data_IF_171616567995
#
_entry.id   IF_171616567995
#
_cell.length_a   1.000
_cell.length_b   1.000
_cell.length_c   1.000
_cell.angle_alpha   90.00
_cell.angle_beta   90.00
_cell.angle_gamma   90.00
#
_symmetry.space_group_name_H-M   'P 1'
#
loop_
_entity.id
_entity.type
_entity.pdbx_description
1 polymer ?
#
# COMPACT_ATOMS: atom_id res chain seq x y z
N UNK A 1 7.38 -19.28 18.48
CA UNK A 1 8.25 -18.39 18.45
C UNK A 1 7.81 -17.15 19.27
N UNK A 2 8.56 -16.17 19.67
CA UNK A 2 8.29 -14.61 20.59
C UNK A 2 7.36 -13.86 19.35
N UNK A 3 6.45 -13.08 19.76
CA UNK A 3 5.50 -12.26 18.32
C UNK A 3 6.48 -11.02 17.59
N UNK A 4 7.23 -10.66 18.35
CA UNK A 4 8.20 -9.53 17.99
C UNK A 4 9.59 -10.12 17.23
N UNK A 5 9.97 -10.91 17.29
CA UNK A 5 11.20 -11.52 17.12
C UNK A 5 12.57 -10.74 17.85
N UNK A 6 12.40 -10.00 19.01
CA UNK A 6 12.80 -9.28 19.48
C UNK A 6 13.07 -7.82 19.22
N UNK A 7 12.47 -7.37 18.44
CA UNK A 7 12.47 -6.09 17.51
C UNK A 7 10.92 -5.02 18.29
N UNK A 8 10.70 -4.06 18.11
CA UNK A 8 10.17 -2.54 18.98
C UNK A 8 9.66 -1.80 17.81
N UNK A 9 8.55 -1.43 18.01
CA UNK A 9 7.64 0.17 17.33
C UNK A 9 9.35 0.91 16.74
N UNK A 10 10.01 1.08 18.29
CA UNK A 10 11.58 1.95 17.69
C UNK A 10 12.64 1.31 16.81
N UNK A 11 12.33 0.33 16.20
CA UNK A 11 13.08 -0.05 14.90
C UNK A 11 12.55 0.91 13.65
N UNK A 12 11.22 0.77 13.81
CA UNK A 12 10.90 1.67 12.82
C UNK A 12 10.00 1.09 11.49
N UNK A 13 9.51 1.15 10.83
CA UNK A 13 8.77 0.62 9.86
C UNK A 13 9.28 0.26 8.49
N UNK A 14 10.88 0.58 8.36
CA UNK A 14 11.74 0.02 7.65
C UNK A 14 12.48 -1.23 7.88
N UNK A 15 12.55 -1.90 9.23
CA UNK A 15 12.88 -2.93 10.05
C UNK A 15 11.52 -3.64 10.23
N UNK A 16 10.24 -3.16 10.58
CA UNK A 16 9.52 -3.93 11.12
C UNK A 16 8.49 -4.56 9.76
N UNK A 17 8.53 -4.18 8.64
CA UNK A 17 7.71 -4.36 7.85
C UNK A 17 8.75 -6.15 7.43
N UNK A 18 9.37 -6.62 7.28
CA UNK A 18 10.53 -8.09 7.14
C UNK A 18 10.24 -8.64 8.36
N UNK A 19 10.25 -8.13 9.74
CA UNK A 19 10.13 -8.79 11.62
C UNK A 19 8.52 -9.17 11.64
N UNK A 20 7.81 -8.22 10.89
CA UNK A 20 6.59 -8.35 11.62
C UNK A 20 5.77 -7.94 10.33
N UNK A 21 4.94 -9.15 10.12
CA UNK A 21 4.25 -9.71 9.15
C UNK A 21 3.66 -11.03 9.40
N UNK A 22 4.23 -11.39 10.33
CA UNK A 22 3.54 -13.02 10.39
C UNK A 22 2.28 -13.18 10.97
N UNK A 23 1.15 -13.91 10.14
CA UNK A 23 -0.30 -13.79 10.42
C UNK A 23 -0.40 -14.69 11.82
N UNK A 24 0.18 -15.06 12.48
CA UNK A 24 -0.40 -15.82 13.78
C UNK A 24 0.21 -14.45 15.17
N UNK A 25 0.60 -13.67 14.63
CA UNK A 25 1.00 -12.75 15.99
C UNK A 25 0.93 -11.15 15.40
N UNK A 26 -0.56 -10.56 14.49
CA UNK A 26 -1.06 -10.45 13.42
C UNK A 26 -1.84 -9.13 14.74
N UNK A 27 -2.63 -9.69 15.89
CA UNK A 27 -3.01 -8.91 16.81
C UNK A 27 -2.01 -7.94 17.62
N UNK A 28 -1.00 -8.98 17.90
CA UNK A 28 -0.41 -8.57 19.31
C UNK A 28 0.95 -7.53 18.45
N UNK A 29 0.89 -7.96 16.99
CA UNK A 29 2.13 -6.91 16.42
C UNK A 29 0.70 -5.26 15.53
N UNK A 30 -0.36 -5.57 15.51
CA UNK A 30 -0.78 -4.26 14.92
C UNK A 30 -1.31 -3.40 16.59
N UNK A 31 -1.41 -4.12 17.91
CA UNK A 31 -1.81 -3.24 18.77
C UNK A 31 -0.62 -2.87 19.32
N UNK A 32 0.64 -3.37 19.76
CA UNK A 32 2.19 -2.78 19.82
C UNK A 32 2.74 -1.54 19.00
N UNK A 33 1.98 -1.71 17.80
CA UNK A 33 2.37 -0.70 16.46
C UNK A 33 1.52 0.98 16.95
N UNK A 34 0.34 0.41 17.10
CA UNK A 34 -0.81 1.30 17.31
C UNK A 34 -0.34 1.94 18.81
N UNK A 35 0.67 1.43 19.78
CA UNK A 35 0.08 1.90 21.12
C UNK A 35 1.45 2.64 21.12
N UNK A 36 2.47 2.60 20.06
CA UNK A 36 3.87 3.17 20.10
C UNK A 36 4.04 3.87 18.61
N UNK A 37 2.99 4.21 17.50
CA UNK A 37 3.26 4.77 16.48
C UNK A 37 3.78 5.98 16.22
N UNK A 38 3.44 6.88 17.11
CA UNK A 38 5.29 8.10 17.20
C UNK A 38 6.16 7.73 17.16
N UNK A 39 6.73 6.64 17.68
CA UNK A 39 8.05 6.61 17.80
C UNK A 39 8.55 5.63 16.59
N UNK A 40 7.61 4.33 16.04
CA UNK A 40 7.75 3.87 15.08
C UNK A 40 8.16 4.93 13.41
N UNK A 41 7.07 6.05 13.74
CA UNK A 41 7.26 7.10 12.65
C UNK A 41 8.70 7.67 12.77
N UNK A 42 8.95 8.01 14.03
CA UNK A 42 10.22 9.24 14.19
C UNK A 42 11.78 8.49 14.05
N UNK A 43 11.58 6.75 14.64
CA UNK A 43 12.74 6.23 14.03
C UNK A 43 12.54 5.73 12.89
N UNK A 44 11.72 5.70 11.95
CA UNK A 44 11.99 5.43 10.07
C UNK A 44 12.45 6.49 9.74
N UNK A 45 11.74 7.52 10.34
CA UNK A 45 12.53 9.44 9.58
C UNK A 45 13.89 9.39 9.87
N UNK A 46 14.48 9.32 11.27
CA UNK A 46 16.04 8.56 11.39
C UNK A 46 16.25 8.04 10.55
N UNK A 47 16.41 6.89 10.60
CA UNK A 47 16.56 6.11 9.18
C UNK A 47 16.53 5.98 8.11
N UNK A 48 15.83 6.84 7.82
CA UNK A 48 15.67 7.29 5.80
C UNK A 48 16.60 8.32 5.37
N UNK A 49 17.17 7.40 4.37
CA UNK A 49 18.34 8.22 3.40
C UNK A 49 18.01 9.68 2.88
N UNK A 50 18.80 10.58 3.39
CA UNK A 50 18.41 11.64 2.17
C UNK A 50 19.26 11.09 0.67
N UNK A 51 18.33 11.24 -0.43
CA UNK A 51 18.20 11.11 -1.58
C UNK A 51 19.28 12.33 -2.44
N UNK A 52 20.43 11.98 -3.04
CA UNK A 52 21.89 12.56 -3.54
C UNK A 52 21.32 12.70 -5.30
N UNK A 53 20.89 11.38 -5.31
CA UNK A 53 20.96 10.64 -6.89
C UNK A 53 19.62 11.04 -7.41
N UNK A 54 18.65 11.89 -7.54
CA UNK A 54 17.64 11.98 -8.14
C UNK A 54 16.34 10.97 -7.44
N UNK A 55 15.10 11.41 -8.05
CA UNK A 55 14.21 10.26 -7.65
C UNK A 55 13.53 9.79 -9.03
N UNK A 56 13.88 9.73 -10.22
CA UNK A 56 13.94 8.98 -11.48
C UNK A 56 12.55 8.74 -11.62
N UNK A 57 11.82 9.65 -11.85
CA UNK A 57 10.45 9.68 -11.35
C UNK A 57 9.61 9.69 -12.83
N UNK A 58 10.05 9.92 -13.89
CA UNK A 58 10.58 9.78 -15.59
C UNK A 58 10.50 8.66 -15.96
N UNK A 59 10.56 7.26 -14.87
CA UNK A 59 10.88 5.71 -15.31
C UNK A 59 10.16 5.66 -16.58
N UNK A 60 9.91 4.84 -17.37
CA UNK A 60 8.94 4.01 -18.13
C UNK A 60 8.92 2.60 -18.23
N UNK A 61 7.49 2.21 -17.79
CA UNK A 61 7.19 0.80 -18.25
C UNK A 61 7.97 0.27 -19.27
N UNK A 62 8.95 -0.44 -19.25
CA UNK A 62 9.35 -1.11 -20.23
C UNK A 62 8.88 -2.67 -20.29
N UNK A 63 8.24 -2.90 -21.50
CA UNK A 63 7.37 -3.93 -22.21
C UNK A 63 7.65 -5.10 -22.03
N UNK A 64 9.40 -4.88 -21.97
CA UNK A 64 9.56 -6.41 -22.08
C UNK A 64 10.34 -7.23 -20.70
N UNK A 65 9.79 -6.92 -19.75
CA UNK A 65 9.66 -7.21 -18.64
C UNK A 65 9.52 -9.05 -18.39
N UNK A 66 10.83 -9.90 -18.20
CA UNK A 66 10.37 -11.52 -17.98
C UNK A 66 8.92 -11.96 -17.35
N UNK A 67 8.69 -12.70 -17.76
CA UNK A 67 7.60 -13.63 -16.99
C UNK A 67 7.39 -13.44 -15.52
N UNK A 68 8.53 -13.92 -15.16
CA UNK A 68 9.32 -14.00 -13.63
C UNK A 68 8.88 -12.60 -12.55
N UNK A 69 8.64 -11.39 -13.60
CA UNK A 69 8.63 -10.22 -12.69
C UNK A 69 6.84 -9.88 -12.84
N UNK A 70 5.63 -10.53 -12.19
CA UNK A 70 4.54 -10.76 -12.62
C UNK A 70 4.06 -8.87 -11.89
N UNK A 71 4.74 -8.76 -10.59
CA UNK A 71 3.91 -8.03 -9.87
C UNK A 71 4.81 -6.56 -10.36
N UNK A 72 6.06 -6.70 -11.35
CA UNK A 72 6.60 -5.35 -11.65
C UNK A 72 6.03 -4.96 -13.41
N UNK A 73 5.30 -6.08 -13.97
CA UNK A 73 4.25 -5.89 -14.80
C UNK A 73 3.65 -5.52 -14.91
N UNK A 74 2.74 -5.76 -13.21
CA UNK A 74 1.25 -4.91 -12.61
C UNK A 74 1.54 -3.44 -12.67
N UNK A 75 2.50 -3.25 -11.79
CA UNK A 75 3.15 -1.85 -11.28
C UNK A 75 2.99 -1.34 -12.90
N UNK A 76 3.90 -1.29 -13.97
CA UNK A 76 3.36 -0.77 -15.31
C UNK A 76 2.82 -0.66 -15.92
N UNK A 77 1.54 -1.68 -16.20
CA UNK A 77 0.38 -1.62 -16.47
C UNK A 77 -0.51 -0.86 -16.01
N UNK A 78 -0.55 -1.03 -14.22
CA UNK A 78 -1.70 0.01 -13.71
C UNK A 78 -0.88 1.77 -14.06
N UNK A 79 0.91 2.01 -14.05
CA UNK A 79 1.02 3.22 -14.65
C UNK A 79 0.77 3.70 -16.09
N UNK A 80 0.77 2.81 -17.02
CA UNK A 80 0.35 2.99 -18.16
C UNK A 80 -1.14 3.34 -18.32
N UNK A 81 -1.82 2.35 -17.52
CA UNK A 81 -3.36 2.49 -18.03
C UNK A 81 -4.02 4.09 -16.52
N UNK A 82 -3.57 4.55 -15.95
CA UNK A 82 -4.05 5.39 -15.08
C UNK A 82 -2.87 6.56 -15.26
N UNK A 83 -1.57 6.78 -15.85
CA UNK A 83 -1.09 7.98 -15.93
C UNK A 83 -1.68 8.79 -17.80
N UNK A 84 -2.91 8.30 -17.83
CA UNK A 84 -4.08 9.09 -18.91
C UNK A 84 -4.92 10.03 -18.65
N UNK A 85 -4.54 11.19 -18.84
CA UNK A 85 -5.41 12.59 -19.03
C UNK A 85 -7.09 11.77 -18.70
N UNK A 86 -7.38 10.98 -19.91
CA UNK A 86 -8.83 10.72 -20.22
C UNK A 86 -9.75 9.51 -18.76
N UNK A 87 -8.52 9.16 -18.01
CA UNK A 87 -8.53 8.33 -16.92
C UNK A 87 -9.42 8.86 -15.86
N UNK A 88 -10.75 8.42 -15.50
CA UNK A 88 -11.36 8.76 -13.95
C UNK A 88 -10.29 9.08 -12.91
N UNK A 89 -10.32 9.79 -12.22
CA UNK A 89 -9.78 9.68 -10.31
C UNK A 89 -11.00 7.98 -10.10
N UNK A 90 -9.63 7.61 -9.47
CA UNK A 90 -9.94 6.57 -8.03
C UNK A 90 -10.25 7.24 -7.12
N UNK A 91 -11.65 7.62 -6.12
CA UNK A 91 -12.45 7.84 -5.15
C UNK A 91 -11.27 7.05 -3.99
N UNK A 92 -11.00 8.27 -3.22
CA UNK A 92 -10.09 7.88 -1.81
C UNK A 92 -9.00 7.33 -1.98
N UNK A 93 -8.74 7.40 -3.18
CA UNK A 93 -6.83 6.47 -3.93
C UNK A 93 -6.23 7.78 -4.73
N UNK A 94 -6.20 7.45 -5.59
CA UNK A 94 -5.67 8.91 -6.51
C UNK A 94 -7.06 9.46 -7.81
N UNK A 95 -5.95 10.53 -8.30
CA UNK A 95 -6.18 11.21 -9.51
C UNK A 95 -5.59 10.48 -10.43
N UNK A 96 -4.11 10.11 -10.68
CA UNK A 96 -3.59 10.11 -11.84
C UNK A 96 -1.99 9.38 -10.91
N UNK A 97 -1.43 7.87 -11.59
CA UNK A 97 -0.46 7.34 -11.25
C UNK A 97 0.33 8.33 -12.28
N UNK A 98 1.52 8.51 -11.27
CA UNK A 98 2.46 9.23 -12.14
C UNK A 98 3.83 9.30 -12.20
N UNK A 99 4.45 8.02 -11.10
CA UNK A 99 5.62 7.37 -11.52
C UNK A 99 5.38 6.02 -10.82
N UNK A 100 6.61 5.03 -11.63
CA UNK A 100 6.58 3.62 -10.93
C UNK A 100 7.97 3.24 -10.12
N UNK A 101 8.17 2.34 -9.21
CA UNK A 101 9.78 2.57 -8.53
C UNK A 101 10.11 2.94 -8.82
N UNK A 102 10.15 3.70 -7.60
CA UNK A 102 10.34 5.18 -7.43
C UNK A 102 11.60 5.08 -6.11
N UNK A 103 13.08 5.17 -6.58
CA UNK A 103 14.13 4.34 -5.42
C UNK A 103 14.32 5.13 -4.10
N UNK A 104 14.07 5.02 -3.01
CA UNK A 104 14.44 5.34 -1.76
C UNK A 104 16.01 5.14 -1.29
N UNK A 105 16.62 4.11 -1.24
CA UNK A 105 18.40 4.22 -0.92
C UNK A 105 19.12 4.90 -1.73
N UNK A 106 19.87 6.06 -1.09
CA UNK A 106 21.19 6.50 -1.60
C UNK A 106 22.31 6.06 -2.28
N UNK A 107 22.90 5.30 -2.33
CA UNK A 107 23.38 4.46 -2.84
C UNK A 107 23.47 2.90 -3.21
N UNK A 108 24.14 2.06 -4.10
CA UNK A 108 24.12 0.61 -4.38
C UNK A 108 23.60 0.01 -3.27
N UNK A 109 24.20 0.02 -1.73
CA UNK A 109 23.31 -0.99 -1.01
C UNK A 109 22.12 -0.05 -0.67
N UNK A 110 21.05 -1.07 -0.73
CA UNK A 110 20.06 -0.38 -0.18
C UNK A 110 19.39 -0.88 1.24
N UNK A 111 20.71 -0.97 2.24
CA UNK A 111 19.85 -1.39 3.61
C UNK A 111 18.69 -1.37 4.18
N UNK A 112 17.97 -2.11 3.97
CA UNK A 112 16.54 -2.07 4.14
C UNK A 112 15.90 -1.44 3.18
N UNK A 113 16.02 -0.11 2.54
CA UNK A 113 15.25 0.34 1.48
C UNK A 113 14.83 0.12 0.54
N UNK A 114 13.43 -0.18 0.18
CA UNK A 114 13.19 -0.69 -1.34
C UNK A 114 12.84 0.61 -2.39
N UNK A 115 12.35 0.47 -3.57
CA UNK A 115 11.40 1.22 -4.36
C UNK A 115 9.82 1.29 -4.04
N UNK A 116 9.26 2.12 -3.76
CA UNK A 116 7.69 1.91 -4.14
C UNK A 116 7.12 2.14 -5.47
N UNK A 117 6.57 1.24 -5.43
CA UNK A 117 5.95 0.68 -6.54
C UNK A 117 5.31 1.37 -7.62
N UNK A 118 4.32 2.41 -6.70
CA UNK A 118 4.05 3.19 -7.42
C UNK A 118 3.77 4.31 -6.87
N UNK A 119 3.88 5.82 -7.57
CA UNK A 119 3.36 6.88 -6.69
C UNK A 119 1.96 7.05 -7.63
N UNK A 120 1.00 8.01 -6.96
CA UNK A 120 -0.13 8.71 -7.41
C UNK A 120 0.03 9.84 -7.37
N UNK A 121 -1.12 11.14 -7.33
CA UNK A 121 -1.43 12.24 -7.16
C UNK A 121 -2.56 12.31 -6.87
N UNK A 122 -3.17 13.18 -5.98
CA UNK A 122 -4.25 13.24 -5.46
C UNK A 122 -4.81 14.76 -5.44
N UNK A 123 -6.35 14.96 -6.17
CA UNK A 123 -6.39 16.44 -6.29
C UNK A 123 -5.86 17.41 -5.74
N UNK A 124 -5.38 17.94 -4.32
CA UNK A 124 -4.22 18.14 -3.89
C UNK A 124 -2.91 18.50 -4.17
N UNK A 125 -2.59 18.18 -4.89
CA UNK A 125 -1.13 17.96 -5.89
C UNK A 125 -0.38 16.98 -4.77
N UNK A 126 -0.95 16.26 -3.65
CA UNK A 126 -0.33 15.79 -2.83
C UNK A 126 0.26 13.92 -3.50
N UNK A 127 1.10 13.65 -3.30
CA UNK A 127 1.83 12.46 -3.51
C UNK A 127 1.06 11.46 -2.66
N UNK A 128 1.10 10.44 -3.62
CA UNK A 128 0.33 8.99 -3.05
C UNK A 128 0.98 8.01 -2.77
N UNK A 129 1.08 6.96 -2.01
CA UNK A 129 2.22 6.28 -1.57
C UNK A 129 1.07 5.26 -2.02
N UNK A 130 1.37 4.15 -3.26
CA UNK A 130 0.45 2.74 -3.81
C UNK A 130 1.47 1.63 -3.53
N UNK A 131 1.08 0.89 -2.34
CA UNK A 131 1.66 -0.50 -2.29
C UNK A 131 1.07 -1.65 -2.70
N UNK A 132 1.79 -2.31 -3.27
CA UNK A 132 1.33 -2.94 -4.40
C UNK A 132 1.57 -4.65 -4.00
N UNK A 133 0.30 -5.49 -3.99
CA UNK A 133 1.02 -6.81 -3.79
C UNK A 133 0.07 -7.63 -4.83
N UNK A 134 0.91 -8.83 -5.04
CA UNK A 134 0.27 -9.60 -6.20
C UNK A 134 -0.51 -10.71 -5.66
N UNK A 135 -1.53 -11.24 -6.64
CA UNK A 135 -1.97 -12.90 -6.76
C UNK A 135 -1.09 -13.37 -6.04
N UNK A 136 -2.07 -14.33 -4.65
CA UNK A 136 -1.39 -15.56 -3.98
C UNK A 136 -0.62 -16.33 -5.04
N UNK A 137 0.08 -16.91 -4.87
CA UNK A 137 0.57 -18.75 -6.34
C UNK A 137 -0.12 -19.29 -5.59
N UNK A 138 -1.32 -19.75 -6.75
CA UNK A 138 -1.88 -21.22 -6.16
C UNK A 138 -1.08 -22.56 -6.24
N UNK A 139 -0.82 -23.81 -5.33
CA UNK A 139 -0.71 -24.73 -5.78
C UNK A 139 -1.23 -25.60 -6.65
N UNK A 140 -0.91 -26.64 -7.31
CA UNK A 140 -1.49 -27.77 -7.87
C UNK A 140 -2.64 -28.10 -7.02
N UNK A 141 -2.83 -27.95 -5.89
CA UNK A 141 -4.06 -28.60 -4.91
C UNK A 141 -5.22 -27.22 -4.32
N UNK A 142 -4.95 -26.12 -4.99
CA UNK A 142 -5.89 -24.74 -4.63
C UNK A 142 -5.43 -24.57 -3.62
N UNK A 143 -4.38 -24.69 -2.38
CA UNK A 143 -3.83 -24.21 -1.44
C UNK A 143 -3.15 -22.88 -1.95
N UNK A 144 -3.02 -21.22 -1.58
CA UNK A 144 -2.10 -20.77 -1.78
C UNK A 144 -1.14 -20.64 -0.78
N UNK A 145 0.34 -19.86 -1.12
CA UNK A 145 1.50 -19.89 -0.06
C UNK A 145 1.38 -18.51 -0.48
N UNK A 146 0.44 -17.41 0.86
CA UNK A 146 1.26 -16.07 0.69
C UNK A 146 1.77 -15.60 2.02
N UNK A 147 3.22 -15.59 2.06
CA UNK A 147 3.83 -14.92 3.13
C UNK A 147 3.31 -13.50 3.23
N UNK A 148 2.76 -12.50 2.22
CA UNK A 148 2.61 -11.25 2.41
C UNK A 148 1.59 -10.93 3.17
N UNK A 149 1.39 -10.00 4.05
CA UNK A 149 0.14 -10.06 4.74
C UNK A 149 -0.42 -8.32 4.57
N UNK A 150 -1.76 -7.73 5.07
CA UNK A 150 -2.21 -6.52 4.87
C UNK A 150 -1.57 -5.53 5.86
N UNK A 151 -0.93 -5.96 6.96
CA UNK A 151 -0.20 -5.56 7.95
C UNK A 151 1.41 -4.95 6.99
N UNK A 152 2.03 -6.02 6.53
CA UNK A 152 3.49 -5.90 6.27
C UNK A 152 2.91 -4.82 5.06
N UNK A 153 2.34 -5.09 4.20
CA UNK A 153 1.77 -3.77 3.04
C UNK A 153 1.60 -2.48 3.30
N UNK A 154 1.04 -2.67 4.83
CA UNK A 154 0.81 -0.98 5.49
C UNK A 154 2.00 -0.69 6.10
N UNK A 155 2.79 -1.32 6.60
CA UNK A 155 4.49 -1.12 6.90
C UNK A 155 5.28 -0.46 5.67
N UNK A 156 4.99 -1.24 4.87
CA UNK A 156 5.70 -0.96 3.49
C UNK A 156 5.37 0.71 2.95
N UNK A 157 4.13 0.86 2.55
CA UNK A 157 3.21 2.09 2.40
C UNK A 157 3.92 3.30 3.23
N UNK A 158 3.71 2.68 4.54
CA UNK A 158 4.04 4.14 5.78
C UNK A 158 5.35 4.08 5.94
N UNK A 159 6.45 3.46 5.46
CA UNK A 159 8.11 3.64 5.49
C UNK A 159 8.50 4.55 4.64
N UNK A 160 7.85 4.02 3.12
CA UNK A 160 7.71 4.89 2.26
C UNK A 160 7.30 6.38 1.85
N UNK A 161 6.03 7.07 2.51
CA UNK A 161 5.36 7.93 3.20
C UNK A 161 6.59 9.02 3.65
N UNK A 162 7.32 8.34 5.11
CA UNK A 162 7.97 8.95 6.24
C UNK A 162 9.33 9.35 5.42
N UNK A 163 9.73 8.23 4.27
CA UNK A 163 10.66 9.08 3.53
C UNK A 163 10.81 10.15 2.82
N UNK A 164 9.35 10.25 2.13
CA UNK A 164 9.17 11.00 1.17
C UNK A 164 9.02 12.47 1.78
N UNK A 165 8.54 12.62 3.33
CA UNK A 165 8.34 13.54 3.95
C UNK A 165 9.84 14.37 4.44
N UNK A 166 10.79 13.30 4.70
CA UNK A 166 12.18 13.50 4.76
C UNK A 166 12.77 14.43 4.12
N UNK A 167 12.51 13.86 2.17
CA UNK A 167 13.00 13.98 1.41
C UNK A 167 12.52 15.26 0.88
N UNK A 168 11.59 15.90 1.23
CA UNK A 168 10.24 16.84 0.55
C UNK A 168 11.36 18.07 0.16
N UNK A 169 11.30 18.80 1.05
CA UNK A 169 11.83 20.32 0.95
C UNK A 169 13.66 19.95 0.34
N UNK A 170 14.28 18.65 0.71
CA UNK A 170 15.79 18.89 -0.14
C UNK A 170 15.96 18.90 -1.70
N UNK A 171 15.19 17.95 -2.51
CA UNK A 171 14.94 17.81 -3.85
C UNK A 171 13.46 17.04 -4.47
N UNK A 172 12.99 16.46 -3.55
CA UNK A 172 11.74 15.85 -3.97
C UNK A 172 10.40 16.46 -4.68
N UNK A 173 10.82 17.55 -4.01
CA UNK A 173 9.25 18.61 -4.05
C UNK A 173 9.57 19.57 -5.52
N UNK A 174 10.78 19.81 -5.55
CA UNK A 174 10.92 20.36 -7.03
C UNK A 174 10.87 19.18 -8.59
N UNK A 175 11.95 18.06 -8.04
CA UNK A 175 11.69 17.18 -8.81
C UNK A 175 10.38 16.35 -9.54
N UNK A 176 9.24 16.49 -8.38
CA UNK A 176 8.00 16.17 -8.29
C UNK A 176 7.00 17.06 -8.99
N UNK A 177 7.24 18.37 -8.31
CA UNK A 177 6.63 19.56 -9.50
C UNK A 177 6.67 19.44 -10.66
N UNK A 178 8.05 19.44 -11.33
CA UNK A 178 8.60 19.46 -12.70
C UNK A 178 7.87 18.16 -13.17
N UNK A 179 8.13 16.80 -13.18
CA UNK A 179 7.10 16.02 -13.33
C UNK A 179 5.83 15.88 -13.55
N UNK A 180 5.22 16.48 -12.62
CA UNK A 180 3.66 16.71 -12.83
C UNK A 180 3.02 18.15 -14.05
N UNK A 181 4.64 18.63 -14.58
CA UNK A 181 4.44 19.54 -15.12
C UNK A 181 4.71 18.92 -16.53
N UNK A 182 5.65 18.43 -16.69
CA UNK A 182 6.05 17.41 -17.58
C UNK A 182 4.97 16.54 -18.27
N UNK A 183 4.14 16.01 -17.39
CA UNK A 183 2.85 14.71 -17.38
C UNK A 183 1.47 16.07 -17.64
N UNK A 184 1.62 17.64 -17.73
CA UNK A 184 0.63 18.20 -17.87
C UNK A 184 -0.55 17.46 -17.27
N UNK A 185 -0.41 17.46 -15.91
CA UNK A 185 -1.28 17.33 -14.52
C UNK A 185 -1.69 18.97 -14.57
N UNK A 186 -3.29 19.16 -13.96
CA UNK A 186 -3.66 20.10 -14.18
C UNK A 186 -3.14 21.43 -13.09
N UNK A 187 -3.24 22.56 -13.71
CA UNK A 187 -2.60 23.77 -12.55
C UNK A 187 -2.99 23.90 -11.85
N UNK A 188 -4.19 23.72 -11.39
CA UNK A 188 -5.19 23.69 -10.27
C UNK A 188 -4.42 22.98 -9.23
N UNK A 189 -4.18 21.46 -9.67
CA UNK A 189 -3.39 20.36 -8.43
C UNK A 189 -2.03 20.92 -8.36
N UNK A 190 -1.11 21.54 -9.68
CA UNK A 190 0.07 21.91 -9.35
C UNK A 190 -0.01 22.92 -7.99
N UNK A 191 -0.37 24.34 -8.69
CA UNK A 191 -0.73 25.35 -7.58
C UNK A 191 -1.11 24.73 -6.07
N UNK A 192 -1.92 23.49 -5.70
CA UNK A 192 -1.87 22.91 -4.46
C UNK A 192 -0.66 22.25 -3.84
N UNK A 193 0.34 21.90 -4.45
CA UNK A 193 1.50 21.28 -3.68
C UNK A 193 2.08 22.18 -2.97
N UNK A 194 1.96 21.89 -1.67
CA UNK A 194 2.41 22.22 -0.35
C UNK A 194 4.07 22.17 -0.44
N UNK A 195 4.52 23.71 0.57
CA UNK A 195 5.69 23.86 0.84
C UNK A 195 6.37 22.47 1.87
N UNK A 196 5.90 22.24 2.22
CA UNK A 196 5.48 21.25 3.52
C UNK A 196 4.94 19.88 3.50
N UNK A 197 5.34 18.67 3.23
CA UNK A 197 4.67 17.66 3.02
C UNK A 197 4.60 16.92 4.78
N UNK A 198 2.76 17.35 4.63
CA UNK A 198 2.95 16.56 6.19
C UNK A 198 2.05 15.66 5.53
N UNK A 199 1.51 15.52 5.07
CA UNK A 199 0.47 14.22 5.47
C UNK A 199 0.63 13.75 3.34
N UNK A 200 0.35 12.29 4.05
CA UNK A 200 1.08 11.47 2.73
C UNK A 200 0.00 10.40 2.67
N UNK A 201 -0.98 10.12 1.70
CA UNK A 201 -2.21 9.19 1.63
C UNK A 201 -1.34 7.49 1.28
N UNK A 202 -1.88 6.95 1.81
CA UNK A 202 -1.41 5.62 1.88
C UNK A 202 -2.21 4.76 0.60
N UNK A 203 -2.02 3.78 0.10
CA UNK A 203 -3.05 3.30 -1.12
C UNK A 203 -2.39 1.50 -0.63
N UNK A 204 -3.25 1.17 0.16
CA UNK A 204 -3.18 -0.64 0.09
C UNK A 204 -3.48 -1.11 -1.06
N UNK A 205 -3.29 -1.69 -1.84
CA UNK A 205 -3.76 -2.05 -3.02
C UNK A 205 -3.33 -3.75 -3.72
N UNK A 206 -4.06 -4.44 -3.64
CA UNK A 206 -4.20 -5.67 -4.39
C UNK A 206 -5.00 -6.43 -5.10
N UNK A 207 -5.29 -7.71 -5.50
CA UNK A 207 -6.23 -8.24 -6.94
C UNK A 207 -7.25 -8.59 -5.06
N UNK A 208 -8.42 -9.38 -6.14
CA UNK A 208 -9.34 -9.67 -5.16
C UNK A 208 -8.84 -10.90 -4.52
N UNK A 209 -8.38 -11.62 -5.01
CA UNK A 209 -7.99 -13.19 -4.54
C UNK A 209 -6.68 -13.10 -3.38
N UNK A 210 -6.11 -11.65 -3.34
CA UNK A 210 -5.44 -11.09 -2.05
C UNK A 210 -6.15 -10.97 -0.88
N UNK A 211 -7.55 -10.25 -1.35
CA UNK A 211 -8.49 -9.50 -0.43
C UNK A 211 -9.26 -10.76 0.81
N UNK A 212 -9.61 -11.32 -0.50
CA UNK A 212 -10.39 -12.89 0.20
C UNK A 212 -9.49 -13.82 0.56
N UNK A 213 -8.57 -13.86 0.83
CA UNK A 213 -7.72 -14.78 1.82
C UNK A 213 -7.48 -14.28 3.39
N UNK A 214 -8.00 -12.47 3.56
CA UNK A 214 -8.28 -12.51 4.73
C UNK A 214 -9.58 -12.28 5.41
N UNK A 215 -10.38 -12.47 4.60
CA UNK A 215 -12.09 -12.75 5.30
C UNK A 215 -12.02 -13.77 6.30
N UNK A 216 -12.95 -13.42 7.48
CA UNK A 216 -12.75 -14.07 8.63
C UNK A 216 -13.50 -15.36 8.17
N UNK A 217 -14.52 -15.76 7.73
CA UNK A 217 -14.58 -17.24 7.41
C UNK A 217 -13.63 -17.78 6.13
N UNK A 218 -12.58 -17.72 5.52
CA UNK A 218 -11.55 -18.38 4.96
C UNK A 218 -10.57 -18.84 6.08
N UNK A 219 -10.02 -19.88 6.05
CA UNK A 219 -8.99 -21.15 7.27
C UNK A 219 -8.11 -20.11 7.43
N UNK A 220 -7.52 -19.21 6.18
CA UNK A 220 -6.82 -17.88 6.79
C UNK A 220 -7.18 -16.69 7.56
N UNK A 221 -8.40 -16.12 7.34
CA UNK A 221 -8.72 -14.82 7.44
C UNK A 221 -9.06 -15.81 9.65
N UNK A 222 -9.78 -17.13 9.21
CA UNK A 222 -10.12 -17.64 11.04
C UNK A 222 -8.94 -17.71 11.81
N UNK A 223 -7.93 -17.81 11.53
CA UNK A 223 -6.67 -18.48 11.82
C UNK A 223 -5.65 -16.29 11.88
N UNK A 224 -6.36 -15.22 11.66
CA UNK A 224 -5.93 -13.86 11.81
C UNK A 224 -6.85 -13.80 13.06
N UNK A 225 -6.32 -13.77 14.76
CA UNK A 225 -7.33 -12.20 15.51
C UNK A 225 -6.77 -11.43 14.94
N UNK A 226 -7.21 -10.05 16.00
CA UNK A 226 -6.85 -8.79 15.57
C UNK A 226 -7.37 -7.84 15.23
N UNK A 227 -8.50 -8.08 13.91
CA UNK A 227 -8.93 -7.20 13.57
C UNK A 227 -8.85 -5.72 13.47
N UNK A 228 -10.03 -6.17 15.22
CA UNK A 228 -10.16 -4.90 15.93
C UNK A 228 -8.58 -3.67 16.08
N UNK A 229 -7.56 -4.30 16.34
CA UNK A 229 -6.09 -4.16 16.45
C UNK A 229 -5.48 -3.22 15.05
N UNK A 230 -6.32 -3.83 13.93
CA UNK A 230 -5.61 -3.69 12.53
C UNK A 230 -6.13 -1.99 12.35
N UNK A 231 -7.42 -2.40 12.26
CA UNK A 231 -8.57 -1.04 12.00
C UNK A 231 -8.26 -0.10 12.85
N UNK A 232 -7.53 -0.54 14.28
CA UNK A 232 -7.21 0.68 15.01
C UNK A 232 -6.16 1.08 15.05
N UNK A 233 -5.19 0.71 14.37
CA UNK A 233 -3.45 0.91 13.54
C UNK A 233 -4.08 1.52 12.71
N UNK A 234 -4.86 1.51 11.99
CA UNK A 234 -5.15 2.28 10.46
C UNK A 234 -5.69 3.32 10.59
N UNK A 235 -6.66 3.58 11.95
CA UNK A 235 -7.14 4.71 12.17
C UNK A 235 -6.12 6.17 12.51
N UNK A 236 -4.89 5.28 13.65
CA UNK A 236 -3.69 5.82 14.53
C UNK A 236 -3.01 6.54 13.10
N UNK A 237 -2.58 5.71 12.07
CA UNK A 237 -2.32 6.03 10.96
C UNK A 237 -2.18 7.74 10.47
N UNK A 238 -4.17 7.52 10.41
CA UNK A 238 -4.86 8.44 9.63
C UNK A 238 -4.63 9.88 10.53
N UNK A 239 -4.43 9.56 11.84
CA UNK A 239 -4.65 10.54 12.73
C UNK A 239 -2.86 11.00 13.13
N UNK A 240 -2.30 10.48 12.30
CA UNK A 240 -0.65 10.63 12.06
C UNK A 240 -0.04 11.20 10.96
N UNK A 241 -1.22 12.16 9.92
CA UNK A 241 -1.49 12.18 8.76
C UNK A 241 -1.04 11.47 7.11
N UNK A 242 -1.25 10.12 7.65
CA UNK A 242 -0.89 8.84 7.03
C UNK A 242 -2.36 8.04 6.53
N UNK A 243 -3.20 8.98 5.91
CA UNK A 243 -4.63 8.23 5.84
C UNK A 243 -4.31 7.15 4.80
N UNK A 244 -4.64 6.13 5.47
CA UNK A 244 -5.37 4.84 4.31
C UNK A 244 -6.47 3.88 3.70
N UNK A 245 -6.24 4.42 2.27
CA UNK A 245 -7.14 3.24 1.96
C UNK A 245 -6.68 2.42 1.08
N UNK A 246 -8.14 1.20 1.34
CA UNK A 246 -7.53 -0.01 0.23
C UNK A 246 -8.22 -0.03 -1.17
N UNK A 247 -7.77 -1.12 -2.13
CA UNK A 247 -8.22 -1.32 -3.08
C UNK A 247 -7.88 -2.58 -3.88
N UNK A 248 -9.33 -3.03 -4.34
CA UNK A 248 -9.57 -4.22 -5.05
C UNK A 248 -9.04 -3.80 -6.59
N UNK A 249 -7.43 -4.64 -7.56
CA UNK A 249 -7.58 -4.86 -8.67
C UNK A 249 -7.73 -5.82 -9.41
N UNK A 250 -8.64 -5.60 -10.42
CA UNK A 250 -8.56 -6.74 -11.49
C UNK A 250 -8.54 -6.57 -13.14
N UNK A 251 -8.24 -7.58 -13.68
CA UNK A 251 -7.62 -7.68 -15.06
C UNK A 251 -6.75 -7.98 -15.40
N UNK A 252 -5.77 -8.06 -16.91
CA UNK A 252 -4.48 -8.69 -17.49
C UNK A 252 -3.41 -7.38 -16.72
N UNK A 253 -2.30 -7.64 -16.69
CA UNK A 253 -1.37 -6.55 -16.56
C UNK A 253 -0.78 -6.62 -18.38
N UNK A 254 -0.98 -7.79 -18.45
CA UNK A 254 -1.16 -7.47 -20.40
C UNK A 254 -1.27 -7.01 -21.19
N UNK A 255 -2.91 -6.45 -20.77
CA UNK A 255 -3.70 -5.62 -21.41
C UNK A 255 -4.26 -5.11 -20.44
N UNK A 256 -3.45 -3.24 -20.68
CA UNK A 256 -3.81 -2.53 -19.28
C UNK A 256 -5.01 -1.89 -19.48
N UNK A 257 -5.53 -1.77 -20.20
CA UNK A 257 -7.05 -0.97 -20.64
C UNK A 257 -8.16 -2.15 -20.55
N UNK A 258 -7.54 -3.27 -19.63
CA UNK A 258 -8.87 -4.12 -19.32
C UNK A 258 -8.54 -4.07 -17.87
N UNK A 259 -7.62 -3.43 -16.94
CA UNK A 259 -7.48 -3.30 -15.49
C UNK A 259 -8.45 -2.16 -15.28
N UNK A 260 -8.95 -2.55 -14.14
CA UNK A 260 -9.98 -1.78 -12.99
C UNK A 260 -9.51 -1.92 -12.20
N UNK A 261 -10.01 -1.17 -10.86
CA UNK A 261 -9.96 -0.70 -10.00
C UNK A 261 -10.96 -0.80 -8.95
N UNK A 262 -11.24 -1.18 -8.02
CA UNK A 262 -12.68 -0.75 -7.09
C UNK A 262 -11.90 -0.41 -5.64
N UNK A 263 -12.37 0.71 -5.05
CA UNK A 263 -12.07 1.32 -3.74
C UNK A 263 -12.54 -0.20 -2.93
N UNK A 264 -12.43 -0.22 -1.68
CA UNK A 264 -12.77 -0.73 -0.91
C UNK A 264 -13.06 0.11 0.46
N UNK A 265 -14.64 0.22 0.43
CA UNK A 265 -15.21 1.50 1.49
C UNK A 265 -15.14 1.11 3.10
N UNK A 266 -14.80 -0.49 3.00
CA UNK A 266 -14.61 -1.14 4.42
C UNK A 266 -13.69 -2.02 4.06
N UNK A 267 -12.82 -2.61 4.58
CA UNK A 267 -11.82 -3.69 4.88
C UNK A 267 -12.91 -4.79 4.71
N UNK A 268 -13.30 -5.88 4.09
CA UNK A 268 -13.99 -6.57 4.11
C UNK A 268 -14.19 -7.54 5.43
N UNK A 269 -13.20 -7.71 6.03
CA UNK A 269 -13.21 -8.08 7.72
C UNK A 269 -13.62 -6.97 8.92
N UNK A 270 -14.18 -5.87 8.28
CA UNK A 270 -14.51 -4.98 9.60
C UNK A 270 -15.79 -5.54 9.94
N UNK A 271 -16.18 -4.94 11.33
CA UNK A 271 -17.53 -4.96 12.07
C UNK A 271 -18.53 -5.23 11.03
N UNK A 272 -18.72 -3.47 10.42
CA UNK A 272 -19.89 -3.78 9.24
C UNK A 272 -20.30 -5.10 8.36
N UNK A 273 -19.13 -5.06 7.73
CA UNK A 273 -18.76 -6.33 7.01
C UNK A 273 -19.51 -8.05 7.67
N UNK A 274 -18.67 -8.06 8.65
CA UNK A 274 -19.34 -9.49 9.60
C UNK A 274 -20.44 -9.53 9.99
N UNK A 275 -21.26 -7.81 9.93
CA UNK A 275 -22.81 -7.95 10.42
C UNK A 275 -23.65 -8.33 9.31
N UNK A 276 -23.33 -7.97 8.33
CA UNK A 276 -23.91 -8.09 6.81
C UNK A 276 -24.18 -9.92 7.10
N UNK A 277 -22.48 -10.66 7.77
CA UNK A 277 -22.71 -12.33 7.55
C UNK A 277 -23.30 -12.97 8.51
N UNK A 278 -23.81 -12.30 9.37
CA UNK A 278 -25.03 -13.09 10.14
C UNK A 278 -25.63 -13.43 9.68
N UNK A 279 -26.05 -15.01 10.18
CA UNK A 279 -27.62 -15.59 9.27
C UNK A 279 -28.56 -14.41 10.14
N UNK A 280 -29.82 -14.18 9.24
CA UNK A 280 -31.10 -13.69 9.62
C UNK A 280 -31.44 -14.51 10.85
N UNK A 281 -31.94 -13.86 12.11
CA UNK A 281 -32.38 -14.79 12.97
C UNK A 281 -33.55 -15.39 12.64
N UNK A 282 -33.84 -16.72 12.27
CA UNK A 282 -35.23 -17.35 11.66
C UNK A 282 -35.17 -17.74 10.19
N UNK A 283 -33.93 -17.51 9.45
CA UNK A 283 -34.00 -18.71 8.08
C UNK A 283 -33.62 -20.13 8.29
N UNK A 284 -34.33 -20.98 8.67
CA UNK A 284 -34.45 -22.14 8.50
C UNK A 284 -33.62 -22.86 7.52
N UNK A 285 -32.78 -22.43 6.92
CA UNK A 285 -32.48 -22.98 5.23
C UNK A 285 -32.07 -24.89 5.38
N UNK A 286 -33.31 -25.62 4.82
CA UNK A 286 -32.66 -26.77 4.79
C UNK A 286 -32.21 -26.50 3.36
N UNK A 287 -30.87 -27.03 3.38
CA UNK A 287 -30.38 -27.44 2.70
C UNK A 287 -30.29 -28.70 1.83
N UNK A 288 -31.40 -28.95 0.73
CA UNK A 288 -30.93 -29.82 -0.07
C UNK A 288 -29.67 -30.24 -0.49
N UNK A 289 -29.34 -31.41 -0.33
CA UNK A 289 -27.90 -31.73 -1.08
C UNK A 289 -28.32 -31.97 -2.40
#
# INVERSE_FOLDING_TARGET
MPPFYGHKPADGFHVLKDAWGQKTYHEEQSKALADDLAQAIQATCDAAPIRRQGFQLARQGTVDMAETQEERRLEAAMLNRWNNEDMWPIPGAWSRLVAFQTPLFNEAKKDSWGYIDLLGVNPDGLPVVVELKRSPPATANGVTSNPETPLRMLLEAAAYAVSLRKNWNERFREAWTAHLTDLKVPESTINQIPSELTTVPLVAAAPAAFWMEWLPFTAKGRSMGGYEEFCRLVDELGKQELPVSFVSISGEASFPSTLAVQPLDALPWSKQALDFAKPIPGSSDKACL
#
